data_IF_972644912367
#
_entry.id   IF_972644912367
#
_cell.length_a   1.000
_cell.length_b   1.000
_cell.length_c   1.000
_cell.angle_alpha   90.00
_cell.angle_beta   90.00
_cell.angle_gamma   90.00
#
_symmetry.space_group_name_H-M   'P 1'
#
loop_
_entity.id
_entity.type
_entity.pdbx_description
1 polymer ?
#
# COMPACT_ATOMS: atom_id res chain seq x y z
N UNK A 1 -11.86 20.97 -2.21
CA UNK A 1 -11.12 21.16 -1.62
C UNK A 1 -9.57 22.37 -2.37
N UNK A 2 -10.00 23.12 -3.26
CA UNK A 2 -8.99 23.01 -3.83
C UNK A 2 -7.49 24.00 -3.55
N UNK A 3 -7.91 23.97 -2.25
CA UNK A 3 -6.14 24.46 -1.34
C UNK A 3 -5.23 23.64 -1.56
N UNK A 4 -5.29 22.44 -1.44
CA UNK A 4 -3.81 21.78 -1.28
C UNK A 4 -2.97 20.70 -2.86
N UNK A 5 -4.00 21.55 -4.16
CA UNK A 5 -3.60 21.00 -5.54
C UNK A 5 -1.99 22.34 -5.34
N UNK A 6 -2.42 23.55 -4.72
CA UNK A 6 -0.95 24.76 -5.07
C UNK A 6 0.28 24.24 -4.30
N UNK A 7 0.00 23.14 -3.25
CA UNK A 7 1.27 23.18 -2.46
C UNK A 7 2.06 22.10 -3.13
N UNK A 8 1.72 20.92 -3.96
CA UNK A 8 2.38 20.48 -5.16
C UNK A 8 2.92 20.89 -5.91
N UNK A 9 3.35 22.06 -6.00
CA UNK A 9 4.21 22.95 -7.48
C UNK A 9 5.96 22.55 -7.03
N UNK A 10 6.60 22.08 -7.84
CA UNK A 10 7.61 21.86 -7.82
C UNK A 10 8.71 22.69 -6.89
N UNK A 11 8.48 24.42 -6.93
CA UNK A 11 9.35 25.29 -5.73
C UNK A 11 8.51 25.02 -4.49
N UNK A 12 7.39 24.46 -4.34
CA UNK A 12 6.73 24.44 -2.55
C UNK A 12 6.84 23.17 -2.48
N UNK A 13 7.16 22.17 -3.48
CA UNK A 13 7.69 20.90 -2.64
C UNK A 13 9.21 20.59 -2.00
N UNK A 14 9.95 21.74 -2.64
CA UNK A 14 11.47 21.28 -2.79
C UNK A 14 11.52 22.01 -1.01
N UNK A 15 10.86 23.06 -1.01
CA UNK A 15 10.98 23.73 0.26
C UNK A 15 10.30 23.11 1.73
N UNK A 16 8.70 22.42 1.50
CA UNK A 16 8.46 21.29 1.96
C UNK A 16 9.43 20.02 2.42
N UNK A 17 9.89 19.20 1.32
CA UNK A 17 10.77 18.49 1.37
C UNK A 17 11.93 18.92 2.53
N UNK A 18 12.67 20.33 2.51
CA UNK A 18 13.69 20.73 3.33
C UNK A 18 13.08 21.43 4.91
N UNK A 19 12.14 21.53 4.88
CA UNK A 19 11.78 21.82 6.18
C UNK A 19 11.04 20.80 7.14
N UNK A 20 10.46 19.67 6.58
CA UNK A 20 9.08 18.56 7.33
C UNK A 20 10.08 17.12 6.49
N UNK A 21 11.26 16.87 5.48
CA UNK A 21 11.18 15.69 4.78
C UNK A 21 12.23 15.44 5.93
N UNK A 22 12.53 13.72 6.03
CA UNK A 22 12.77 13.00 6.84
C UNK A 22 14.46 12.37 5.45
N UNK A 23 15.03 11.96 6.07
CA UNK A 23 15.89 10.85 5.00
C UNK A 23 15.52 9.69 5.45
N UNK A 24 16.18 8.86 4.37
CA UNK A 24 15.67 7.56 4.01
C UNK A 24 16.22 6.70 5.09
N UNK A 25 17.10 6.80 5.77
CA UNK A 25 17.42 6.24 7.04
C UNK A 25 16.66 6.22 8.65
N UNK A 26 16.33 7.96 8.67
CA UNK A 26 14.82 7.87 9.11
C UNK A 26 13.76 6.91 8.87
N UNK A 27 12.71 7.55 7.65
CA UNK A 27 12.20 6.86 7.31
C UNK A 27 12.21 5.63 7.35
N UNK A 28 13.44 4.73 7.05
CA UNK A 28 13.22 3.62 7.19
C UNK A 28 13.00 2.58 8.42
N UNK A 29 14.05 3.37 9.22
CA UNK A 29 13.69 2.86 10.81
C UNK A 29 12.44 3.62 11.72
N UNK A 30 11.47 4.18 10.83
CA UNK A 30 10.26 4.35 11.76
C UNK A 30 9.37 3.18 10.98
N UNK A 31 10.28 3.12 9.48
CA UNK A 31 8.63 1.95 8.90
C UNK A 31 9.28 0.52 9.93
N UNK A 32 10.65 -0.07 10.10
CA UNK A 32 10.33 -0.74 11.05
C UNK A 32 9.79 -1.26 12.16
N UNK A 33 10.01 0.06 13.31
CA UNK A 33 9.46 0.92 14.69
C UNK A 33 7.91 -0.20 14.48
N UNK A 34 7.16 0.88 13.28
CA UNK A 34 6.28 0.61 12.84
C UNK A 34 5.25 -0.72 12.93
N UNK A 35 6.19 -1.44 11.87
CA UNK A 35 6.18 -3.46 11.88
C UNK A 35 6.07 -3.77 12.97
N UNK A 36 7.36 -3.75 14.12
CA UNK A 36 7.79 -3.88 15.04
C UNK A 36 6.30 -4.24 15.84
N UNK A 37 6.13 -2.94 16.38
CA UNK A 37 5.15 -2.80 16.95
C UNK A 37 3.81 -3.31 17.22
N UNK A 38 3.79 -3.42 15.87
CA UNK A 38 1.99 -4.11 15.26
C UNK A 38 2.69 -5.62 15.48
N UNK A 39 3.52 -6.20 15.25
CA UNK A 39 3.75 -6.88 15.15
C UNK A 39 4.18 -8.41 16.41
N UNK A 40 4.22 -7.27 17.59
CA UNK A 40 4.61 -7.94 18.87
C UNK A 40 3.89 -8.69 20.01
N UNK A 41 3.05 -9.41 19.23
CA UNK A 41 2.39 -10.62 20.34
C UNK A 41 3.33 -11.71 19.96
N UNK A 42 3.98 -12.30 20.65
CA UNK A 42 4.37 -14.04 20.47
C UNK A 42 3.46 -15.06 19.58
N UNK A 43 3.50 -15.15 18.47
CA UNK A 43 2.52 -15.81 17.40
C UNK A 43 1.88 -14.92 16.75
N UNK A 44 2.60 -14.11 16.64
CA UNK A 44 1.42 -13.56 15.18
C UNK A 44 2.42 -14.23 14.16
N UNK A 45 1.73 -13.91 12.78
CA UNK A 45 2.49 -14.17 11.65
C UNK A 45 3.60 -13.53 11.16
N UNK A 46 4.23 -13.17 10.36
CA UNK A 46 4.95 -12.59 9.88
C UNK A 46 4.78 -11.55 9.28
N UNK A 47 5.18 -10.18 9.31
CA UNK A 47 4.56 -9.18 8.35
C UNK A 47 4.64 -9.71 6.99
N UNK A 48 3.14 -8.98 6.36
CA UNK A 48 3.09 -8.96 4.91
C UNK A 48 2.47 -7.87 4.03
N UNK A 49 3.05 -7.72 3.30
CA UNK A 49 2.80 -6.45 2.28
C UNK A 49 2.12 -6.33 1.60
N UNK A 50 0.86 -5.46 1.17
CA UNK A 50 -0.15 -5.64 0.33
C UNK A 50 -0.38 -4.46 -0.21
N UNK A 51 -0.31 -4.31 -1.56
CA UNK A 51 -0.98 -3.25 -2.39
C UNK A 51 -1.62 -3.61 -4.01
N UNK A 52 -1.50 -2.07 -4.20
CA UNK A 52 -2.58 -1.86 -5.61
C UNK A 52 -1.24 -1.22 -6.51
N UNK A 53 -1.15 -2.58 -7.83
CA UNK A 53 0.18 -2.41 -8.67
C UNK A 53 1.23 -2.80 -7.81
N UNK A 54 1.68 -2.78 -7.16
CA UNK A 54 2.83 -2.82 -5.74
C UNK A 54 3.88 -3.13 -6.49
N UNK A 55 4.69 -3.37 -7.50
CA UNK A 55 5.87 -3.23 -8.17
C UNK A 55 6.68 -2.15 -7.54
N UNK A 56 6.18 -0.86 -8.13
CA UNK A 56 6.49 0.29 -7.59
C UNK A 56 6.53 0.59 -6.09
N UNK A 57 6.04 0.21 -5.63
CA UNK A 57 6.27 0.56 -3.98
C UNK A 57 7.11 -0.15 -3.04
N UNK A 58 7.24 -1.54 -3.82
CA UNK A 58 8.56 -2.49 -3.48
C UNK A 58 9.28 -2.05 -3.35
N UNK A 59 9.63 -1.40 -5.05
CA UNK A 59 10.88 -1.11 -5.24
C UNK A 59 11.25 0.35 -4.56
N UNK A 60 10.26 1.18 -4.08
CA UNK A 60 10.75 2.14 -3.28
C UNK A 60 11.01 1.83 -2.13
N UNK A 61 10.31 0.51 -1.64
CA UNK A 61 10.36 0.34 0.29
C UNK A 61 11.55 -0.10 0.15
N UNK A 62 12.37 -0.87 -1.03
CA UNK A 62 13.58 -1.30 -0.80
C UNK A 62 14.71 -0.80 -0.70
N UNK A 63 14.18 0.73 -1.76
CA UNK A 63 15.54 1.33 -1.73
C UNK A 63 15.33 2.77 -0.42
N UNK A 64 14.72 2.65 0.48
CA UNK A 64 14.76 3.28 1.49
C UNK A 64 16.04 2.17 2.65
N UNK A 65 16.45 0.77 2.23
CA UNK A 65 17.48 0.48 2.54
C UNK A 65 18.42 -0.33 2.28
N UNK A 66 18.51 0.23 1.23
CA UNK A 66 19.68 0.16 -0.06
C UNK A 66 19.25 -0.72 -1.30
N UNK A 67 18.76 -1.98 -1.11
CA UNK A 67 18.93 -3.13 -2.11
C UNK A 67 17.14 -4.08 -1.49
N UNK A 68 17.19 -4.92 -2.37
CA UNK A 68 16.09 -5.94 -1.66
C UNK A 68 17.16 -7.05 -0.78
N UNK A 69 17.82 -7.41 -0.88
CA UNK A 69 18.85 -8.27 0.24
C UNK A 69 18.98 -7.30 1.19
N UNK A 70 19.04 -5.82 1.58
CA UNK A 70 19.19 -5.57 2.43
C UNK A 70 17.80 -5.20 3.56
N UNK A 71 16.71 -5.73 2.81
CA UNK A 71 15.46 -5.75 3.97
C UNK A 71 16.00 -6.21 5.08
N UNK A 72 15.68 -6.00 6.06
CA UNK A 72 15.75 -6.41 8.03
C UNK A 72 14.55 -7.65 8.21
N UNK A 73 15.65 -8.46 8.69
CA UNK A 73 14.92 -9.63 9.00
C UNK A 73 13.67 -9.74 9.22
N UNK A 74 12.70 -10.29 8.82
CA UNK A 74 11.28 -10.62 9.21
C UNK A 74 10.31 -9.67 8.25
N UNK A 75 11.01 -8.65 7.17
CA UNK A 75 10.53 -8.12 6.34
C UNK A 75 10.36 -9.31 4.89
N UNK A 76 9.42 -8.85 4.14
CA UNK A 76 9.00 -9.64 3.49
C UNK A 76 9.91 -9.18 2.40
N UNK A 77 10.32 -10.18 1.48
CA UNK A 77 10.85 -9.94 -0.06
C UNK A 77 10.03 -9.24 -1.10
N UNK A 78 8.34 -9.50 -1.14
CA UNK A 78 8.17 -8.79 -2.02
C UNK A 78 6.20 -8.65 -1.46
N UNK A 79 5.89 -7.81 -2.32
CA UNK A 79 4.43 -7.25 -1.42
C UNK A 79 3.41 -7.93 -2.60
N UNK A 80 2.41 -8.68 -2.17
CA UNK A 80 1.16 -9.40 -2.59
C UNK A 80 0.24 -8.16 -3.13
N UNK A 81 0.08 -8.32 -4.78
CA UNK A 81 -0.66 -7.26 -5.42
C UNK A 81 -2.11 -7.52 -5.31
N UNK A 82 -2.65 -6.62 -4.70
CA UNK A 82 -4.20 -6.58 -4.51
C UNK A 82 -5.10 -6.77 -6.36
N UNK A 83 -5.05 -5.92 -7.03
CA UNK A 83 -4.63 -5.89 -8.11
C UNK A 83 -5.36 -7.75 -9.11
N UNK A 84 -4.07 -8.12 -8.75
CA UNK A 84 -3.65 -9.48 -9.05
C UNK A 84 -4.77 -10.35 -8.03
N UNK A 85 -5.15 -10.43 -6.82
CA UNK A 85 -5.97 -10.98 -5.82
C UNK A 85 -7.01 -10.68 -6.45
N UNK A 86 -7.78 -9.75 -7.16
CA UNK A 86 -8.83 -8.77 -7.73
C UNK A 86 -9.18 -9.67 -9.13
N UNK A 87 -8.37 -10.08 -10.07
CA UNK A 87 -8.58 -10.41 -11.50
C UNK A 87 -8.71 -11.80 -11.07
N UNK A 88 -8.16 -12.22 -10.02
CA UNK A 88 -8.08 -14.28 -9.85
C UNK A 88 -9.24 -14.20 -9.42
N UNK A 89 -9.95 -13.81 -8.14
CA UNK A 89 -11.25 -13.40 -7.78
C UNK A 89 -12.21 -13.22 -8.77
N UNK A 90 -12.31 -12.28 -9.44
CA UNK A 90 -13.31 -12.09 -10.95
C UNK A 90 -13.44 -13.02 -11.73
N UNK A 91 -12.59 -13.70 -12.20
CA UNK A 91 -12.24 -14.91 -12.95
C UNK A 91 -12.83 -16.28 -12.34
N UNK A 92 -12.66 -16.13 -11.02
CA UNK A 92 -13.07 -17.59 -10.37
C UNK A 92 -14.51 -17.23 -10.18
N UNK A 93 -15.30 -16.27 -9.92
CA UNK A 93 -16.47 -15.79 -9.75
C UNK A 93 -17.55 -15.83 -11.01
N UNK A 94 -16.97 -15.42 -12.02
CA UNK A 94 -17.77 -15.03 -13.27
C UNK A 94 -16.94 -15.59 -14.27
N UNK A 95 -16.46 -16.69 -14.19
CA UNK A 95 -15.95 -17.36 -15.50
C UNK A 95 -16.90 -16.77 -16.79
N UNK A 96 -17.79 -17.28 -17.32
CA UNK A 96 -18.65 -16.68 -18.36
C UNK A 96 -19.70 -16.14 -18.46
N UNK A 97 -19.30 -14.89 -17.25
CA UNK A 97 -20.67 -13.85 -17.14
C UNK A 97 -19.98 -12.22 -17.67
N UNK A 98 -20.26 -11.82 -18.95
CA UNK A 98 -19.59 -10.87 -19.33
C UNK A 98 -20.38 -9.61 -18.98
N UNK A 99 -21.27 -9.20 -17.89
CA UNK A 99 -21.91 -8.20 -17.27
C UNK A 99 -21.29 -8.18 -15.48
N UNK A 100 -21.19 -9.10 -15.27
CA UNK A 100 -20.23 -9.28 -14.05
C UNK A 100 -19.05 -8.42 -13.83
N UNK A 101 -19.37 -7.61 -12.29
CA UNK A 101 -17.90 -6.71 -12.21
C UNK A 101 -17.64 -6.91 -10.39
N UNK A 102 -16.74 -7.29 -10.22
CA UNK A 102 -16.28 -7.15 -8.73
C UNK A 102 -16.66 -5.89 -7.79
N UNK A 103 -16.24 -4.64 -8.94
CA UNK A 103 -16.48 -3.30 -8.62
C UNK A 103 -18.08 -2.57 -8.27
N UNK A 104 -18.74 -3.30 -9.08
CA UNK A 104 -20.28 -3.31 -8.75
C UNK A 104 -20.99 -3.96 -7.19
N UNK A 105 -20.17 -4.83 -7.24
CA UNK A 105 -20.19 -5.36 -5.66
C UNK A 105 -21.17 -4.61 -4.27
N UNK A 106 -21.87 -4.42 -3.73
CA UNK A 106 -22.35 -3.76 -2.92
C UNK A 106 -21.29 -3.66 -1.74
N UNK A 107 -20.63 -4.54 -1.18
CA UNK A 107 -19.45 -4.30 -0.11
C UNK A 107 -18.05 -3.98 -0.58
N UNK A 108 -17.84 -3.26 -2.24
CA UNK A 108 -16.76 -2.90 -3.21
C UNK A 108 -16.25 -1.25 -2.02
N UNK A 109 -15.22 -1.94 -1.72
CA UNK A 109 -14.73 -0.22 -1.15
C UNK A 109 -14.65 1.05 -1.50
N UNK A 110 -15.18 1.98 -1.48
CA UNK A 110 -15.20 3.37 -2.09
C UNK A 110 -14.19 4.06 -1.55
N UNK A 111 -13.42 3.82 -3.11
CA UNK A 111 -12.32 5.14 -2.84
C UNK A 111 -12.64 6.62 -2.93
N UNK A 112 -11.85 7.46 -1.92
CA UNK A 112 -11.82 8.72 -1.36
C UNK A 112 -10.08 9.38 -1.52
N UNK A 113 -10.33 10.53 -2.05
CA UNK A 113 -9.00 11.08 -2.02
C UNK A 113 -8.03 10.20 -2.82
N UNK A 114 -7.64 10.14 -4.31
CA UNK A 114 -7.41 9.21 -4.98
C UNK A 114 -5.89 10.42 -5.06
N UNK A 115 -4.79 9.75 -4.69
CA UNK A 115 -3.20 9.91 -4.85
C UNK A 115 -2.82 10.82 -3.42
N UNK A 116 -4.18 10.48 -2.36
CA UNK A 116 -2.93 10.69 -1.24
C UNK A 116 -3.00 9.51 -0.41
N UNK A 117 -1.36 9.15 0.01
CA UNK A 117 -0.94 7.92 0.32
C UNK A 117 -1.52 7.14 1.41
N UNK A 118 -2.04 7.76 2.75
CA UNK A 118 -2.93 7.21 3.13
C UNK A 118 -4.52 6.99 3.53
N UNK A 119 -5.10 7.55 1.99
CA UNK A 119 -6.05 7.21 1.33
C UNK A 119 -6.10 6.14 1.08
N UNK A 120 -4.87 5.60 -0.28
CA UNK A 120 -4.71 4.91 -1.06
C UNK A 120 -4.17 3.62 -0.25
N UNK A 121 -3.50 3.70 1.25
CA UNK A 121 -3.37 2.34 1.70
C UNK A 121 -4.78 2.15 2.98
N UNK A 122 -5.25 2.96 3.22
CA UNK A 122 -6.61 2.73 3.74
C UNK A 122 -7.41 2.01 2.86
N UNK A 123 -7.78 2.15 1.41
CA UNK A 123 -8.38 1.70 0.67
C UNK A 123 -7.88 0.43 0.15
N UNK A 124 -6.46 0.13 0.28
CA UNK A 124 -6.21 -1.19 -0.06
C UNK A 124 -6.38 -1.94 1.30
N UNK A 125 -6.62 -1.72 2.56
CA UNK A 125 -6.69 -2.69 3.47
C UNK A 125 -8.20 -2.90 3.50
N UNK A 126 -9.38 -2.11 3.24
CA UNK A 126 -10.54 -2.18 2.75
C UNK A 126 -10.77 -3.32 1.99
N UNK A 127 -10.09 -3.16 0.44
CA UNK A 127 -9.87 -3.95 -0.48
C UNK A 127 -9.94 -5.61 -0.29
N UNK A 128 -8.31 -5.35 0.55
CA UNK A 128 -8.17 -6.58 0.97
C UNK A 128 -8.85 -7.42 1.87
N UNK A 129 -9.63 -6.98 3.04
CA UNK A 129 -10.76 -7.40 3.62
C UNK A 129 -11.69 -7.78 2.89
N UNK A 130 -12.19 -7.08 1.64
CA UNK A 130 -13.26 -7.66 0.98
C UNK A 130 -13.59 -8.72 0.16
N UNK A 131 -12.16 -8.95 -0.26
CA UNK A 131 -11.09 -9.83 -1.42
C UNK A 131 -11.43 -11.40 -0.45
N UNK A 132 -11.53 -11.06 0.64
CA UNK A 132 -11.13 -12.34 1.32
C UNK A 132 -12.30 -12.75 2.23
N UNK A 133 -13.01 -11.86 2.32
CA UNK A 133 -14.57 -12.42 2.51
C UNK A 133 -15.85 -12.39 1.39
N UNK A 134 -15.50 -12.48 0.30
CA UNK A 134 -16.34 -12.96 -0.96
C UNK A 134 -16.28 -14.70 -1.46
#
# INVERSE_FOLDING_TARGET
NHKDERLFTYKNMKSLIKSYGKSNKEIASEVIQFCTDNAVVAGQPPVELYGYYSAYDHCCLCWLFGKMIDLPAGMPMYTKDLKQIFDQEQDRMFFNADEYNLKKHPAYPKQSNEHSAIHDARFNKQLHEFLNNI
#
